data_IF_545831408553
#
_entry.id   IF_545831408553
#
_cell.length_a   1.000
_cell.length_b   1.000
_cell.length_c   1.000
_cell.angle_alpha   90.00
_cell.angle_beta   90.00
_cell.angle_gamma   90.00
#
_symmetry.space_group_name_H-M   'P 1'
#
loop_
_entity.id
_entity.type
_entity.pdbx_description
1 polymer ?
#
# COMPACT_ATOMS: atom_id res chain seq x y z
N UNK A 1 -94.42 38.35 10.72
CA UNK A 1 -93.41 38.45 10.85
C UNK A 1 -92.58 36.90 10.60
N UNK A 2 -91.74 37.35 9.84
CA UNK A 2 -90.95 35.99 9.58
C UNK A 2 -89.29 36.10 9.03
N UNK A 3 -88.86 35.92 10.44
CA UNK A 3 -87.24 35.50 10.58
C UNK A 3 -86.69 34.63 9.63
N UNK A 4 -85.95 35.45 8.77
CA UNK A 4 -84.82 34.38 8.11
C UNK A 4 -83.58 34.27 8.47
N UNK A 5 -83.14 32.84 8.97
CA UNK A 5 -81.81 32.59 9.49
C UNK A 5 -81.06 32.54 8.23
N UNK A 6 -80.07 33.21 7.90
CA UNK A 6 -78.36 33.09 7.29
C UNK A 6 -78.21 31.84 8.17
N UNK A 7 -77.05 30.62 7.43
CA UNK A 7 -76.48 29.94 7.95
C UNK A 7 -75.62 30.24 6.96
N UNK A 8 -74.32 30.69 7.51
CA UNK A 8 -73.44 30.72 6.84
C UNK A 8 -72.30 29.27 6.65
N UNK A 9 -71.87 29.08 5.83
CA UNK A 9 -71.07 27.47 5.63
C UNK A 9 -69.56 27.62 5.58
N UNK A 10 -69.05 27.15 6.83
CA UNK A 10 -67.13 27.79 6.96
C UNK A 10 -66.65 26.26 6.43
N UNK A 11 -66.25 26.42 4.92
CA UNK A 11 -65.93 25.29 4.69
C UNK A 11 -64.33 24.80 5.04
N UNK A 12 -64.20 23.89 5.93
CA UNK A 12 -63.01 23.72 7.02
C UNK A 12 -61.96 23.00 5.58
N UNK A 13 -61.07 23.69 5.23
CA UNK A 13 -59.62 23.43 4.08
C UNK A 13 -59.15 22.19 5.05
N UNK A 14 -58.92 20.83 5.34
CA UNK A 14 -58.22 19.91 5.10
C UNK A 14 -56.63 19.95 4.79
N UNK A 15 -55.95 20.88 5.33
CA UNK A 15 -54.37 20.54 4.59
C UNK A 15 -53.97 19.68 5.25
N UNK A 16 -54.12 18.28 3.54
CA UNK A 16 -53.06 16.73 3.74
C UNK A 16 -51.86 17.71 3.44
N UNK A 17 -50.93 17.97 4.43
CA UNK A 17 -49.72 17.84 4.96
C UNK A 17 -48.56 16.37 4.13
N UNK A 18 -48.03 16.73 3.12
CA UNK A 18 -47.26 15.62 2.39
C UNK A 18 -46.10 15.65 3.52
N UNK A 19 -45.74 14.98 4.23
CA UNK A 19 -44.66 14.62 5.13
C UNK A 19 -43.81 13.35 4.15
N UNK A 20 -43.38 14.28 3.13
CA UNK A 20 -41.80 14.11 2.66
C UNK A 20 -41.46 12.67 3.31
N UNK A 21 -41.35 11.25 3.16
CA UNK A 21 -40.71 10.49 3.55
C UNK A 21 -38.89 10.98 3.36
N UNK A 22 -38.39 10.27 4.22
CA UNK A 22 -36.93 10.77 4.56
C UNK A 22 -36.17 9.98 3.46
N UNK A 23 -35.50 10.62 2.54
CA UNK A 23 -34.99 10.03 1.43
C UNK A 23 -34.37 8.62 2.14
N UNK A 24 -33.54 7.40 1.25
CA UNK A 24 -33.06 6.66 1.66
C UNK A 24 -32.03 6.93 1.50
N UNK A 25 -31.43 6.69 2.49
CA UNK A 25 -29.63 6.91 2.60
C UNK A 25 -29.23 6.22 1.41
N UNK A 26 -28.06 6.98 0.86
CA UNK A 26 -27.15 6.61 -0.20
C UNK A 26 -26.37 4.74 0.51
N UNK A 27 -26.79 4.35 -0.58
CA UNK A 27 -25.86 2.72 -0.41
C UNK A 27 -24.29 3.42 0.19
N UNK A 28 -23.80 2.68 1.37
CA UNK A 28 -22.41 2.23 1.76
C UNK A 28 -21.33 2.30 -0.04
N UNK A 29 -20.25 2.57 0.47
CA UNK A 29 -19.17 2.66 -0.49
C UNK A 29 -18.64 1.47 -0.29
N UNK A 30 -18.57 0.61 -1.91
CA UNK A 30 -18.19 -0.77 -1.87
C UNK A 30 -16.70 -0.47 -2.81
N UNK A 31 -16.14 -1.41 -2.17
CA UNK A 31 -14.63 -2.12 -3.08
C UNK A 31 -14.47 -2.87 -3.62
N UNK A 32 -13.67 -2.58 -4.91
CA UNK A 32 -13.28 -3.74 -5.85
C UNK A 32 -11.76 -3.92 -6.19
N UNK A 33 -11.00 -5.09 -5.83
CA UNK A 33 -10.21 -5.14 -6.05
C UNK A 33 -9.84 -4.94 -7.64
N UNK A 34 -8.97 -4.16 -7.59
CA UNK A 34 -8.02 -3.51 -9.07
C UNK A 34 -7.12 -4.28 -9.22
N UNK A 35 -6.14 -4.83 -8.36
CA UNK A 35 -4.37 -4.82 -8.84
C UNK A 35 -4.27 -5.76 -7.85
N UNK A 36 -2.97 -6.74 -8.25
CA UNK A 36 -2.64 -7.98 -7.27
C UNK A 36 -0.85 -7.12 -7.92
N UNK A 37 -0.24 -6.60 -7.49
CA UNK A 37 1.43 -6.52 -7.71
C UNK A 37 2.11 -7.76 -6.52
N UNK A 38 2.91 -8.11 -7.49
CA UNK A 38 3.45 -9.43 -6.48
C UNK A 38 5.40 -9.00 -7.14
N UNK A 39 5.79 -9.27 -6.03
CA UNK A 39 7.39 -8.97 -5.50
C UNK A 39 7.95 -10.29 -5.23
N UNK A 40 8.99 -10.65 -6.06
CA UNK A 40 9.39 -12.01 -6.38
C UNK A 40 10.73 -12.11 -6.62
N UNK A 41 11.35 -13.46 -5.38
CA UNK A 41 12.48 -13.68 -5.42
C UNK A 41 13.14 -13.56 -6.79
N UNK A 42 14.25 -13.04 -7.18
CA UNK A 42 14.98 -13.24 -7.96
C UNK A 42 15.45 -14.62 -8.04
N UNK A 43 15.95 -15.45 -9.55
CA UNK A 43 16.50 -16.93 -9.96
C UNK A 43 17.22 -16.99 -8.51
N UNK A 44 16.96 -18.41 -7.53
CA UNK A 44 17.92 -19.01 -6.48
C UNK A 44 17.50 -18.44 -4.97
N UNK A 45 16.86 -17.25 -5.11
CA UNK A 45 16.50 -16.70 -3.74
C UNK A 45 14.75 -17.05 -3.41
N UNK A 46 14.44 -18.22 -4.45
CA UNK A 46 12.96 -18.71 -3.39
C UNK A 46 13.26 -19.51 -1.91
N UNK A 47 12.08 -20.27 -1.83
CA UNK A 47 12.59 -21.90 -1.10
C UNK A 47 13.04 -22.66 -1.78
N UNK A 48 13.72 -23.37 -0.77
CA UNK A 48 14.47 -23.34 0.94
C UNK A 48 15.93 -22.09 0.44
N UNK A 49 15.51 -21.24 1.11
CA UNK A 49 16.38 -20.09 1.20
C UNK A 49 17.70 -20.21 0.80
N UNK A 50 18.83 -19.16 0.23
CA UNK A 50 19.73 -19.81 -1.05
C UNK A 50 21.03 -19.95 0.48
N UNK A 51 21.92 -20.60 0.11
CA UNK A 51 23.35 -20.87 1.11
C UNK A 51 24.06 -19.51 1.06
N UNK A 52 24.34 -18.65 0.24
CA UNK A 52 24.59 -17.82 0.25
C UNK A 52 23.84 -16.28 -0.04
N UNK A 53 24.68 -15.03 0.19
CA UNK A 53 23.59 -13.96 -0.76
C UNK A 53 23.45 -14.16 -2.14
N UNK A 54 22.75 -13.83 -2.62
CA UNK A 54 22.49 -13.16 -4.48
C UNK A 54 22.32 -12.22 -5.23
N UNK A 55 22.91 -11.22 -4.45
CA UNK A 55 22.64 -9.97 -4.16
C UNK A 55 24.09 -9.66 -5.54
N UNK A 56 23.71 -8.17 -5.98
CA UNK A 56 25.17 -7.22 -6.56
C UNK A 56 24.85 -6.19 -6.14
N UNK A 57 26.33 -5.30 -6.07
CA UNK A 57 26.44 -4.08 -5.75
C UNK A 57 25.89 -3.40 -6.59
N UNK A 58 25.50 -2.03 -6.16
CA UNK A 58 24.93 -0.91 -7.02
C UNK A 58 25.84 -0.20 -8.11
N UNK A 59 24.92 0.20 -9.25
CA UNK A 59 25.55 0.42 -10.53
C UNK A 59 24.89 1.70 -10.82
N UNK A 60 24.97 2.65 -10.06
CA UNK A 60 24.52 3.60 -10.68
C UNK A 60 24.24 4.32 -12.27
N UNK A 61 25.10 4.02 -12.93
CA UNK A 61 25.51 4.09 -14.41
C UNK A 61 23.92 3.27 -15.00
N UNK A 62 24.12 1.93 -14.41
CA UNK A 62 22.77 1.32 -15.02
C UNK A 62 21.43 2.30 -15.08
N UNK A 63 21.27 3.37 -14.27
CA UNK A 63 19.72 3.46 -13.73
C UNK A 63 18.99 3.97 -14.57
N UNK A 64 17.84 3.92 -15.15
CA UNK A 64 17.00 3.70 -16.11
C UNK A 64 16.07 4.91 -15.62
N UNK A 65 15.83 5.94 -16.17
CA UNK A 65 15.41 7.21 -16.48
C UNK A 65 13.46 7.28 -16.39
N UNK A 66 13.06 5.91 -16.94
CA UNK A 66 11.66 6.03 -17.32
C UNK A 66 10.79 5.10 -16.66
N UNK A 67 9.85 5.97 -15.64
CA UNK A 67 8.93 5.77 -14.74
C UNK A 67 7.80 4.68 -15.32
N UNK A 68 7.04 3.79 -14.38
CA UNK A 68 5.85 3.31 -15.12
C UNK A 68 4.77 3.31 -14.30
N UNK A 69 3.23 3.18 -14.47
CA UNK A 69 2.47 3.79 -13.88
C UNK A 69 1.68 2.77 -13.61
N UNK A 70 0.39 2.72 -12.81
CA UNK A 70 -0.04 1.68 -12.08
C UNK A 70 -1.80 2.62 -12.55
N UNK A 71 -1.69 4.24 -12.85
CA UNK A 71 -2.70 4.90 -13.24
C UNK A 71 -3.46 5.53 -11.85
N UNK A 72 -3.56 5.58 -11.14
CA UNK A 72 -4.02 5.96 -10.06
C UNK A 72 -2.67 6.36 -9.07
N UNK A 73 -3.45 7.38 -8.10
CA UNK A 73 -2.41 7.72 -6.77
C UNK A 73 -3.24 7.72 -5.52
N UNK A 74 -2.30 7.40 -4.38
CA UNK A 74 -3.02 6.87 -3.41
C UNK A 74 -3.55 8.22 -3.02
N UNK A 75 -4.98 8.25 -2.34
CA UNK A 75 -5.49 9.79 -2.03
C UNK A 75 -7.00 9.36 -0.86
N UNK A 76 -6.87 10.15 -0.17
CA UNK A 76 -7.94 10.01 1.06
C UNK A 76 -7.95 8.88 2.23
N UNK A 77 -6.87 8.52 2.01
CA UNK A 77 -6.41 7.67 3.43
C UNK A 77 -5.65 8.82 4.37
N UNK A 78 -5.88 8.31 6.02
CA UNK A 78 -5.95 8.96 7.36
C UNK A 78 -4.65 9.20 7.35
N UNK A 79 -3.83 9.08 6.46
CA UNK A 79 -2.24 8.97 7.07
C UNK A 79 -1.49 8.44 7.88
N UNK A 80 -2.33 7.19 8.34
CA UNK A 80 -1.78 5.94 8.87
C UNK A 80 -1.77 4.76 8.38
N UNK A 81 -0.41 4.06 8.68
CA UNK A 81 -0.07 2.69 8.25
C UNK A 81 -0.29 1.47 9.15
N UNK A 82 -1.03 0.84 9.04
CA UNK A 82 -1.10 -0.46 10.15
C UNK A 82 -0.42 -1.56 10.46
N UNK A 83 0.85 -1.51 10.69
CA UNK A 83 1.49 -3.09 10.73
C UNK A 83 1.01 -4.02 11.66
N UNK A 84 0.22 -5.34 11.42
CA UNK A 84 0.20 -6.32 12.34
C UNK A 84 1.63 -6.66 13.51
N UNK A 85 1.85 -6.35 14.34
CA UNK A 85 2.89 -6.65 14.74
C UNK A 85 2.98 -7.84 15.07
N UNK A 86 1.78 -8.54 15.99
CA UNK A 86 1.77 -10.17 15.91
C UNK A 86 2.42 -10.95 14.82
N UNK A 87 2.32 -10.57 13.57
CA UNK A 87 2.33 -11.39 12.38
C UNK A 87 4.39 -11.31 11.77
N UNK A 88 4.81 -10.26 12.48
CA UNK A 88 6.05 -10.12 12.14
C UNK A 88 6.90 -11.23 12.53
N UNK A 89 7.71 -11.30 11.85
CA UNK A 89 9.25 -12.78 12.23
C UNK A 89 9.62 -11.89 13.32
N UNK A 90 10.04 -13.17 14.12
CA UNK A 90 11.22 -13.06 15.60
C UNK A 90 12.60 -12.00 15.20
N UNK A 91 12.97 -12.39 13.68
CA UNK A 91 14.19 -11.86 13.04
C UNK A 91 14.07 -10.16 12.46
N UNK A 92 12.93 -9.77 13.30
CA UNK A 92 12.82 -8.08 12.52
C UNK A 92 12.30 -7.58 13.96
N UNK A 93 13.61 -7.50 14.94
CA UNK A 93 12.91 -6.83 15.95
C UNK A 93 12.57 -4.80 16.49
N UNK A 94 13.01 -4.08 14.77
CA UNK A 94 12.85 -2.72 14.49
C UNK A 94 11.87 -2.60 13.27
N UNK A 95 11.32 -3.68 12.88
CA UNK A 95 10.22 -3.68 11.59
C UNK A 95 9.51 -2.34 11.73
N UNK A 96 8.31 -1.72 12.76
CA UNK A 96 8.00 -0.60 12.44
C UNK A 96 8.69 0.45 12.19
N UNK A 97 9.73 0.33 12.54
CA UNK A 97 10.92 1.97 12.00
C UNK A 97 11.28 1.80 10.56
N UNK A 98 11.65 0.20 10.15
CA UNK A 98 11.65 0.09 8.80
C UNK A 98 11.06 0.41 7.79
N UNK A 99 9.99 0.19 8.04
CA UNK A 99 8.25 0.22 7.66
C UNK A 99 8.26 2.08 7.34
N UNK A 100 8.48 2.61 8.47
CA UNK A 100 8.23 4.16 8.64
C UNK A 100 10.01 4.81 7.81
N UNK A 101 10.54 4.24 7.82
CA UNK A 101 11.92 4.96 6.94
C UNK A 101 11.92 4.36 5.32
N UNK A 102 10.75 3.29 5.09
CA UNK A 102 10.51 2.86 3.43
C UNK A 102 9.39 4.46 3.60
N UNK A 103 8.25 4.33 4.10
CA UNK A 103 7.41 6.05 3.59
C UNK A 103 8.08 7.08 3.50
N UNK A 104 9.33 7.63 4.90
CA UNK A 104 10.24 8.41 4.58
C UNK A 104 11.12 8.54 3.49
N UNK A 105 11.39 7.70 2.77
CA UNK A 105 12.17 7.71 1.62
C UNK A 105 11.53 8.03 0.50
N UNK A 106 10.11 7.69 -0.05
CA UNK A 106 9.19 8.58 -0.81
C UNK A 106 8.61 10.03 -0.41
N UNK A 107 8.19 9.81 0.89
CA UNK A 107 7.74 11.35 1.02
C UNK A 107 8.68 12.57 1.59
N UNK A 108 10.46 12.24 1.42
CA UNK A 108 11.20 13.10 1.33
C UNK A 108 11.55 12.95 -0.27
N UNK A 109 11.06 12.44 -1.35
CA UNK A 109 11.30 12.85 -2.98
C UNK A 109 10.59 13.56 -3.44
N UNK A 110 9.34 13.70 -3.11
CA UNK A 110 8.15 14.51 -3.18
C UNK A 110 7.21 14.61 -2.64
N UNK A 111 6.31 15.40 -2.98
CA UNK A 111 4.88 15.90 -1.93
C UNK A 111 3.45 14.90 -1.86
N UNK A 112 4.53 13.21 -2.25
CA UNK A 112 3.29 12.04 -2.11
C UNK A 112 3.01 12.11 -0.54
N UNK A 113 1.81 11.88 -0.04
CA UNK A 113 1.47 11.56 1.32
C UNK A 113 1.99 10.81 2.40
N UNK A 114 2.25 11.28 3.50
CA UNK A 114 2.99 11.05 4.67
C UNK A 114 2.02 9.87 5.10
N UNK A 115 2.96 9.01 5.79
CA UNK A 115 2.12 7.75 6.74
C UNK A 115 3.02 7.80 8.02
N UNK A 116 1.92 7.31 9.12
CA UNK A 116 2.69 7.57 10.52
C UNK A 116 2.21 5.96 10.42
N UNK A 117 3.33 5.10 10.62
CA UNK A 117 3.23 3.53 11.37
C UNK A 117 2.88 3.15 12.68
N UNK A 118 1.90 2.49 12.91
CA UNK A 118 1.11 1.88 13.95
C UNK A 118 0.89 0.65 14.16
N UNK A 119 1.16 0.41 15.11
CA UNK A 119 1.33 -1.12 15.63
C UNK A 119 -0.06 -1.81 16.23
N UNK A 120 -1.05 -1.27 16.02
CA UNK A 120 -2.44 -1.75 16.26
C UNK A 120 -3.04 -2.24 15.05
N UNK A 121 -2.54 -2.51 13.88
CA UNK A 121 -3.07 -3.72 12.91
C UNK A 121 -2.73 -4.73 13.14
N UNK A 122 -4.37 -5.40 13.21
CA UNK A 122 -5.18 -6.59 14.10
C UNK A 122 -5.21 -7.87 12.34
N UNK A 123 -5.07 -7.60 10.68
CA UNK A 123 -5.61 -8.14 9.93
C UNK A 123 -4.21 -9.17 9.71
N UNK A 124 -4.85 -10.32 9.38
CA UNK A 124 -3.52 -11.42 9.02
C UNK A 124 -4.40 -11.53 7.39
N UNK A 125 -4.59 -11.38 6.33
CA UNK A 125 -4.84 -11.09 5.23
C UNK A 125 -5.27 -10.12 5.00
N UNK A 126 -5.02 -9.36 3.17
CA UNK A 126 -5.18 -8.78 2.57
C UNK A 126 -6.85 -8.28 2.83
N UNK A 127 -7.53 -6.74 3.23
CA UNK A 127 -8.66 -6.62 3.27
C UNK A 127 -9.32 -5.32 3.38
N UNK A 128 -10.01 -5.07 2.41
CA UNK A 128 -10.91 -3.72 2.01
C UNK A 128 -11.67 -3.32 3.23
N UNK A 129 -10.83 -1.98 3.64
CA UNK A 129 -11.13 -1.68 5.16
C UNK A 129 -10.73 0.11 4.96
N UNK A 130 -10.44 0.44 4.03
CA UNK A 130 -10.01 1.81 3.88
C UNK A 130 -8.96 2.33 4.53
N UNK A 131 -7.93 1.38 4.93
CA UNK A 131 -6.77 1.47 6.06
C UNK A 131 -5.26 0.89 4.90
N UNK A 132 -4.20 1.15 5.00
CA UNK A 132 -2.97 0.79 4.94
C UNK A 132 -2.57 -0.22 5.51
N UNK A 133 -2.82 -0.87 5.82
CA UNK A 133 -2.71 -2.46 6.14
C UNK A 133 -1.26 -3.24 5.73
N UNK A 134 -0.26 -4.13 6.76
CA UNK A 134 0.42 -4.61 6.70
C UNK A 134 0.88 -5.54 7.22
N UNK A 135 1.44 -7.07 7.28
CA UNK A 135 1.23 -7.69 7.87
C UNK A 135 1.97 -8.94 6.93
N UNK A 136 2.44 -10.26 7.80
CA UNK A 136 3.21 -11.38 7.15
C UNK A 136 2.26 -12.10 7.04
N UNK A 137 2.28 -13.27 6.23
CA UNK A 137 1.61 -14.51 6.13
C UNK A 137 1.86 -15.41 4.96
N UNK A 138 1.14 -16.14 4.60
CA UNK A 138 2.11 -17.39 4.09
C UNK A 138 1.72 -16.86 2.38
N UNK A 139 2.89 -16.98 1.47
CA UNK A 139 2.52 -16.66 0.19
C UNK A 139 2.72 -17.73 -0.62
N UNK A 140 2.97 -17.56 -2.15
CA UNK A 140 3.38 -18.91 -3.12
C UNK A 140 4.93 -18.54 -3.25
N UNK A 141 5.47 -20.15 -3.49
CA UNK A 141 6.26 -20.49 -4.48
C UNK A 141 7.82 -19.29 -3.88
N UNK A 142 8.09 -18.26 -4.76
CA UNK A 142 9.63 -17.47 -4.87
C UNK A 142 8.19 -15.83 -4.77
N UNK A 143 7.32 -15.69 -4.07
CA UNK A 143 6.96 -14.47 -3.80
C UNK A 143 7.73 -14.06 -2.41
N UNK A 144 8.08 -12.52 -2.20
CA UNK A 144 8.27 -12.01 -1.25
C UNK A 144 7.27 -11.67 -0.60
N UNK A 145 6.67 -10.88 -1.34
CA UNK A 145 5.68 -9.87 -0.61
C UNK A 145 4.65 -9.36 -1.68
N UNK A 146 3.67 -9.07 -1.91
CA UNK A 146 2.53 -8.71 -2.88
C UNK A 146 1.73 -7.88 -2.28
N UNK A 147 1.33 -6.66 -3.02
CA UNK A 147 0.23 -5.98 -2.61
C UNK A 147 -1.40 -6.03 -3.20
N UNK A 148 -2.43 -5.88 -2.34
CA UNK A 148 -3.46 -5.03 -3.28
C UNK A 148 -3.92 -4.17 -3.21
N UNK A 149 -4.58 -3.33 -3.90
CA UNK A 149 -5.10 -2.29 -4.41
C UNK A 149 -6.15 -2.39 -4.88
N UNK A 150 -7.40 -1.79 -3.54
CA UNK A 150 -8.91 -1.69 -4.26
C UNK A 150 -9.27 0.06 -4.80
N UNK A 151 -9.96 -0.32 -5.74
CA UNK A 151 -10.79 1.01 -5.91
C UNK A 151 -11.77 1.36 -5.40
N UNK A 152 -12.37 2.05 -4.66
CA UNK A 152 -13.93 2.34 -3.70
C UNK A 152 -14.58 2.90 -4.93
N UNK A 153 -15.91 2.88 -4.66
CA UNK A 153 -16.95 3.49 -5.67
C UNK A 153 -17.02 5.12 -5.21
N UNK A 154 -16.60 5.16 -4.44
CA UNK A 154 -16.52 7.01 -3.83
C UNK A 154 -14.99 7.59 -4.60
N UNK A 155 -14.27 6.57 -5.26
CA UNK A 155 -12.62 6.96 -5.92
C UNK A 155 -11.80 7.01 -5.22
N UNK A 156 -11.73 6.38 -3.82
CA UNK A 156 -10.60 5.83 -3.23
C UNK A 156 -9.76 5.13 -3.78
N UNK A 157 -8.58 5.38 -3.53
CA UNK A 157 -7.41 3.84 -3.34
C UNK A 157 -6.82 3.39 -2.32
N UNK A 158 -7.10 2.16 -1.85
CA UNK A 158 -6.60 1.33 -0.69
C UNK A 158 -5.61 0.35 -1.42
N UNK A 159 -4.37 -0.15 -0.39
CA UNK A 159 -3.93 -1.08 -0.55
C UNK A 159 -3.28 -1.35 0.99
N UNK A 160 -3.47 -3.21 0.69
CA UNK A 160 -2.76 -3.77 1.83
C UNK A 160 -1.37 -4.36 1.19
N UNK A 161 -0.47 -4.49 2.28
CA UNK A 161 0.69 -5.57 1.86
C UNK A 161 0.93 -6.86 2.59
N UNK A 162 0.90 -7.94 2.13
CA UNK A 162 1.46 -8.81 2.53
C UNK A 162 2.53 -9.51 1.99
N UNK A 163 3.63 -9.28 3.30
CA UNK A 163 4.92 -10.25 3.20
C UNK A 163 5.12 -11.42 3.64
N UNK A 164 5.91 -12.56 2.93
CA UNK A 164 6.19 -13.46 3.10
C UNK A 164 6.42 -14.35 4.49
N UNK A 165 6.13 -15.00 5.49
CA UNK A 165 5.80 -15.83 6.47
C UNK A 165 6.65 -16.88 6.02
N UNK A 166 7.42 -17.28 4.71
CA UNK A 166 8.04 -18.52 4.58
C UNK A 166 9.52 -17.99 4.08
N UNK A 167 9.64 -17.00 3.92
CA UNK A 167 11.20 -16.55 3.37
C UNK A 167 12.13 -16.12 4.60
N UNK A 168 13.55 -15.85 4.61
CA UNK A 168 14.12 -15.58 5.48
C UNK A 168 14.44 -14.01 5.41
N UNK A 169 14.10 -13.66 6.60
CA UNK A 169 14.19 -12.02 6.66
C UNK A 169 15.41 -11.37 7.75
N UNK A 170 15.71 -10.40 7.72
CA UNK A 170 16.79 -9.74 8.44
C UNK A 170 16.75 -8.25 8.37
N UNK A 171 17.09 -7.27 8.94
CA UNK A 171 17.60 -6.24 9.76
C UNK A 171 18.94 -6.01 9.30
N UNK A 172 19.15 -5.57 7.76
CA UNK A 172 20.64 -5.71 7.28
C UNK A 172 21.32 -4.36 7.86
N UNK A 173 22.31 -4.41 8.97
CA UNK A 173 22.75 -3.18 9.69
C UNK A 173 23.36 -2.29 8.72
N UNK A 174 24.01 -2.66 7.73
CA UNK A 174 24.59 -1.35 6.75
C UNK A 174 24.79 -1.39 4.88
N UNK A 175 24.48 -0.57 4.95
CA UNK A 175 24.01 -0.85 3.03
C UNK A 175 24.93 -0.64 2.52
N UNK A 176 26.15 -0.44 2.56
CA UNK A 176 27.81 -0.32 2.07
C UNK A 176 27.60 0.05 0.59
N UNK A 177 27.53 -0.94 -0.88
CA UNK A 177 27.44 -0.52 -2.04
C UNK A 177 26.10 -1.14 -2.28
N UNK A 178 25.51 -1.72 -1.38
CA UNK A 178 23.78 -2.22 -1.69
C UNK A 178 24.00 -3.82 -1.62
N UNK A 179 24.91 -4.37 -1.13
CA UNK A 179 24.77 -5.96 -1.24
C UNK A 179 25.58 -6.16 0.28
N UNK A 180 25.29 -6.90 1.20
CA UNK A 180 25.50 -7.41 1.91
C UNK A 180 26.02 -8.72 1.18
N UNK A 181 27.20 -9.95 1.08
CA UNK A 181 27.19 -11.00 0.80
C UNK A 181 27.41 -12.30 1.60
N UNK A 182 27.21 -11.67 2.98
CA UNK A 182 27.38 -12.40 4.21
C UNK A 182 25.99 -12.45 4.78
N UNK A 183 24.67 -12.09 3.92
CA UNK A 183 23.54 -12.46 4.70
C UNK A 183 22.68 -13.00 4.04
N UNK A 184 22.34 -14.14 3.71
CA UNK A 184 21.23 -14.63 2.73
C UNK A 184 19.88 -14.66 3.30
N UNK A 185 19.35 -13.59 3.20
CA UNK A 185 18.46 -13.09 3.91
C UNK A 185 17.22 -11.96 3.25
N UNK A 186 16.00 -11.69 2.69
CA UNK A 186 15.56 -9.98 2.36
C UNK A 186 15.86 -9.15 3.39
N UNK A 187 15.88 -7.78 2.87
CA UNK A 187 16.31 -6.80 3.74
C UNK A 187 14.35 -6.61 3.84
N UNK A 188 14.35 -6.13 5.51
CA UNK A 188 12.52 -5.91 5.45
C UNK A 188 12.43 -4.35 4.77
N UNK A 189 13.53 -3.85 5.21
CA UNK A 189 13.37 -1.89 4.65
C UNK A 189 13.32 -2.09 3.04
N UNK A 190 14.00 -2.60 2.58
CA UNK A 190 14.16 -2.30 1.11
C UNK A 190 13.11 -3.17 0.74
N UNK A 191 12.92 -4.41 1.13
CA UNK A 191 11.22 -4.73 0.18
C UNK A 191 9.93 -4.12 0.53
N UNK A 192 9.98 -3.60 1.93
CA UNK A 192 8.51 -2.19 2.33
C UNK A 192 8.91 -1.44 1.38
N UNK A 193 9.88 -0.79 1.15
CA UNK A 193 10.11 0.73 0.22
C UNK A 193 9.51 0.16 -1.24
N UNK A 194 10.15 -0.82 -1.90
CA UNK A 194 9.30 -1.90 -3.22
C UNK A 194 7.90 -1.61 -2.98
N UNK A 195 7.24 -2.13 -1.95
CA UNK A 195 5.86 -2.26 -2.01
C UNK A 195 5.25 -1.18 -1.95
N UNK A 196 5.62 -0.10 -0.86
CA UNK A 196 5.24 1.47 -0.50
C UNK A 196 5.05 1.99 -2.17
N UNK A 197 5.96 1.35 -2.87
CA UNK A 197 6.05 2.66 -4.44
C UNK A 197 4.48 1.78 -4.93
N UNK A 198 3.43 0.67 -4.77
CA UNK A 198 2.80 0.38 -5.71
C UNK A 198 1.60 0.86 -4.73
N UNK A 199 1.79 1.00 -3.96
CA UNK A 199 0.82 2.18 -2.69
C UNK A 199 0.41 3.20 -3.36
N UNK A 200 1.65 3.81 -3.89
CA UNK A 200 1.73 5.20 -4.59
C UNK A 200 1.06 5.43 -5.94
N UNK A 201 0.95 4.08 -6.67
CA UNK A 201 0.60 4.24 -7.90
C UNK A 201 1.62 3.87 -8.95
N UNK A 202 2.73 3.31 -8.43
CA UNK A 202 4.04 2.85 -9.00
C UNK A 202 3.67 1.88 -9.53
N UNK A 203 4.52 1.35 -11.14
CA UNK A 203 4.74 0.16 -11.85
C UNK A 203 5.89 -0.53 -11.65
N UNK A 204 6.31 -2.01 -11.88
CA UNK A 204 7.36 -2.29 -12.46
C UNK A 204 8.03 -1.70 -13.56
N UNK A 205 9.32 -1.35 -13.53
CA UNK A 205 9.89 -1.00 -14.65
C UNK A 205 10.51 -2.22 -15.56
N UNK A 206 10.25 -2.57 -16.42
CA UNK A 206 10.55 -3.83 -17.28
C UNK A 206 12.50 -4.25 -17.24
N UNK A 207 12.87 -3.30 -17.32
CA UNK A 207 15.08 -3.16 -17.43
C UNK A 207 15.58 -2.38 -16.97
N UNK A 208 15.04 -2.01 -15.10
CA UNK A 208 15.85 -1.28 -14.48
C UNK A 208 15.88 -2.32 -13.35
N UNK A 209 17.31 -3.17 -13.27
CA UNK A 209 17.12 -3.88 -11.83
C UNK A 209 17.40 -3.20 -10.91
N UNK A 210 18.42 -2.13 -10.92
CA UNK A 210 18.89 -1.27 -9.91
C UNK A 210 17.51 -0.17 -9.15
N UNK A 211 16.58 -0.36 -9.74
CA UNK A 211 15.23 0.73 -9.00
C UNK A 211 14.71 -0.27 -7.99
N UNK A 212 14.46 0.92 -7.07
CA UNK A 212 13.66 0.34 -5.69
C UNK A 212 12.37 -0.43 -6.54
N UNK A 213 11.30 0.27 -7.52
CA UNK A 213 10.39 -0.73 -8.26
C UNK A 213 10.64 -1.84 -8.93
N UNK A 214 11.98 -2.28 -8.92
CA UNK A 214 12.26 -3.96 -9.52
C UNK A 214 11.58 -5.03 -9.44
N UNK A 215 10.91 -5.25 -9.56
CA UNK A 215 10.25 -6.27 -10.29
C UNK A 215 11.19 -7.94 -9.24
N UNK A 216 11.80 -8.11 -9.10
CA UNK A 216 12.86 -9.21 -8.09
C UNK A 216 13.76 -8.55 -7.40
N UNK A 217 13.37 -9.02 -6.14
CA UNK A 217 14.33 -9.26 -5.06
C UNK A 217 15.65 -9.98 -4.92
N UNK A 218 16.83 -10.15 -4.15
CA UNK A 218 17.79 -10.51 -3.87
C UNK A 218 18.33 -10.47 -2.13
N UNK A 219 18.21 -11.72 -1.76
CA UNK A 219 18.67 -11.49 -0.52
C UNK A 219 20.30 -11.27 -0.28
N UNK A 220 20.42 -10.32 0.28
CA UNK A 220 21.57 -9.33 1.32
C UNK A 220 21.54 -8.10 0.58
N UNK A 221 20.22 -7.95 -0.45
CA UNK A 221 20.41 -6.61 -0.85
C UNK A 221 19.67 -5.31 -0.33
N UNK A 222 20.08 -4.78 -0.14
CA UNK A 222 19.61 -3.23 0.26
C UNK A 222 19.37 -1.99 -0.52
N UNK A 223 19.90 -2.46 -1.67
CA UNK A 223 19.68 -1.01 -2.38
C UNK A 223 18.18 -0.67 -2.61
N UNK A 224 17.31 -1.14 -2.30
CA UNK A 224 16.35 -0.50 -2.55
C UNK A 224 15.34 0.29 -1.75
N UNK A 225 16.38 0.60 -0.20
CA UNK A 225 15.62 1.25 0.48
C UNK A 225 15.95 3.07 0.01
N UNK A 226 16.54 3.11 -1.17
CA UNK A 226 16.52 4.59 -1.57
C UNK A 226 16.16 4.13 -2.65
N UNK A 227 15.59 5.27 -3.09
CA UNK A 227 14.79 5.41 -4.72
C UNK A 227 16.22 5.69 -5.56
N UNK A 228 15.78 4.41 -6.96
CA UNK A 228 16.30 5.17 -7.90
C UNK A 228 16.22 6.03 -8.58
N UNK A 229 16.75 7.02 -10.25
CA UNK A 229 15.91 7.88 -10.52
C UNK A 229 14.86 7.97 -11.02
N UNK A 230 14.68 6.69 -11.94
CA UNK A 230 13.23 6.15 -12.37
C UNK A 230 12.08 6.22 -11.09
N UNK A 231 12.32 5.50 -9.88
CA UNK A 231 11.31 6.05 -8.73
C UNK A 231 11.20 7.11 -8.48
N UNK A 232 11.96 8.15 -8.15
CA UNK A 232 12.13 9.66 -8.22
C UNK A 232 11.14 10.19 -9.18
N UNK A 233 11.76 10.31 -10.34
CA UNK A 233 10.81 10.99 -11.36
C UNK A 233 9.31 10.10 -11.77
N UNK A 234 9.32 9.21 -11.03
CA UNK A 234 7.52 8.83 -11.03
C UNK A 234 7.12 9.58 -9.57
N UNK A 235 7.53 9.25 -8.24
CA UNK A 235 6.96 9.83 -7.55
C UNK A 235 6.76 11.57 -7.87
N UNK A 236 7.79 12.20 -7.84
CA UNK A 236 7.11 13.46 -8.68
C UNK A 236 6.42 13.67 -9.67
N UNK A 237 6.06 12.73 -10.07
CA UNK A 237 5.09 12.79 -11.65
C UNK A 237 3.94 12.79 -10.98
N UNK A 238 3.96 11.57 -9.46
CA UNK A 238 2.51 12.01 -9.45
C UNK A 238 2.09 12.91 -8.20
N UNK A 239 2.89 13.51 -7.58
CA UNK A 239 2.70 14.18 -6.81
C UNK A 239 3.48 15.51 -6.50
#
# INVERSE_FOLDING_TARGET
MAKRAWFALVVLVAGIGLVAAPAAAAPAPQASLVRIDVFSAAKGGGRPAPPAANCTNDDPSAYGTTPVFTGWTTNGLDGKAHLNRSTVPSSLTTAPADLQAGFNAWSSASHAPSFTVLTDGTLTKPTANRQADFMFGRTGGSTIAVTYTWRWSDGLYESDTLFSSQLAWREIPETGDGCNEAVAAYDFQGIATHELGHLYGLDHPPNDRFATMYAYGYTGETLKRTLATSDRNGITTLY
#
